data_IF_011720506595
#
_entry.id   IF_011720506595
#
_cell.length_a   1.000
_cell.length_b   1.000
_cell.length_c   1.000
_cell.angle_alpha   90.00
_cell.angle_beta   90.00
_cell.angle_gamma   90.00
#
_symmetry.space_group_name_H-M   'P 1'
#
loop_
_entity.id
_entity.type
_entity.pdbx_description
1 polymer ?
#
# COMPACT_ATOMS: atom_id res chain seq x y z
N UNK A 1 14.96 1.89 -13.05
CA UNK A 1 14.20 2.56 -11.67
C UNK A 1 13.73 1.34 -11.28
N UNK A 2 14.16 1.50 -10.18
CA UNK A 2 12.72 0.32 -9.13
C UNK A 2 12.42 1.17 -8.18
N UNK A 3 12.72 2.78 -8.11
CA UNK A 3 12.15 3.71 -7.22
C UNK A 3 11.08 3.83 -6.59
N UNK A 4 9.71 3.34 -7.40
CA UNK A 4 8.19 3.31 -7.17
C UNK A 4 8.06 1.66 -6.06
N UNK A 5 8.51 1.19 -6.47
CA UNK A 5 8.47 -0.33 -5.29
C UNK A 5 9.81 -0.44 -4.38
N UNK A 6 11.02 0.41 -4.29
CA UNK A 6 11.28 0.91 -2.87
C UNK A 6 10.31 1.69 -2.30
N UNK A 7 9.70 2.54 -2.30
CA UNK A 7 8.98 3.35 -1.69
C UNK A 7 7.72 2.65 -0.96
N UNK A 8 7.06 1.91 -2.23
CA UNK A 8 6.39 1.01 -1.52
C UNK A 8 6.67 0.12 -0.41
N UNK A 9 7.76 -0.69 -0.67
CA UNK A 9 7.69 -1.53 0.62
C UNK A 9 8.54 -0.42 2.29
N UNK A 10 9.00 0.65 1.81
CA UNK A 10 9.56 1.45 2.46
C UNK A 10 8.02 2.03 3.67
N UNK A 11 7.11 2.33 2.92
CA UNK A 11 5.90 2.31 3.65
C UNK A 11 5.34 1.10 3.97
N UNK A 12 5.32 0.11 3.45
CA UNK A 12 4.60 -0.97 4.09
C UNK A 12 5.36 -1.78 5.62
N UNK A 13 6.54 -1.45 5.39
CA UNK A 13 7.28 -1.53 6.30
C UNK A 13 7.48 -0.84 7.45
N UNK A 14 6.76 0.52 7.47
CA UNK A 14 6.71 1.84 7.99
C UNK A 14 5.56 1.28 8.74
N UNK A 15 3.94 1.37 8.04
CA UNK A 15 2.68 1.55 8.59
C UNK A 15 2.14 0.17 8.91
N UNK A 16 2.79 -0.76 8.48
CA UNK A 16 2.24 -1.91 9.19
C UNK A 16 3.43 -3.41 9.64
N UNK A 17 4.51 -3.22 9.01
CA UNK A 17 5.36 -4.92 9.98
C UNK A 17 6.49 -4.29 11.13
N UNK A 18 6.86 -3.11 10.98
CA UNK A 18 7.49 -2.47 12.17
C UNK A 18 6.81 -2.22 13.61
N UNK A 19 5.24 -2.27 13.09
CA UNK A 19 3.89 -2.46 14.25
C UNK A 19 4.08 -3.25 15.05
N UNK A 20 4.69 -4.42 14.59
CA UNK A 20 4.34 -6.10 15.27
C UNK A 20 6.07 -6.46 15.46
N UNK A 21 6.39 -6.73 16.79
CA UNK A 21 7.37 -7.36 17.53
C UNK A 21 7.80 -8.47 16.96
N UNK A 22 6.35 -9.55 16.72
CA UNK A 22 6.48 -10.89 16.15
C UNK A 22 5.25 -11.42 15.30
N UNK A 23 6.09 -11.43 14.04
CA UNK A 23 5.10 -11.57 12.72
C UNK A 23 5.07 -13.04 12.63
N UNK A 24 4.32 -13.73 13.24
CA UNK A 24 4.06 -15.16 11.76
C UNK A 24 4.38 -15.21 10.62
N UNK A 25 4.41 -15.97 9.71
CA UNK A 25 4.53 -15.88 8.68
C UNK A 25 2.76 -16.24 7.94
N UNK A 26 2.28 -16.57 8.12
CA UNK A 26 0.71 -16.46 7.97
C UNK A 26 0.11 -14.90 8.54
N UNK A 27 0.80 -14.52 9.92
CA UNK A 27 -0.43 -13.24 10.18
C UNK A 27 0.48 -12.15 8.79
N UNK A 28 1.96 -12.17 8.94
CA UNK A 28 2.90 -11.48 7.58
C UNK A 28 1.76 -11.64 6.08
N UNK A 29 2.16 -12.53 5.67
CA UNK A 29 0.73 -12.74 4.73
C UNK A 29 -0.98 -12.10 5.05
N UNK A 30 -1.24 -12.19 6.03
CA UNK A 30 -2.45 -11.76 6.18
C UNK A 30 -2.89 -9.70 6.03
N UNK A 31 -1.46 -9.39 6.44
CA UNK A 31 -1.38 -8.11 6.91
C UNK A 31 -0.86 -7.67 5.72
N UNK A 32 0.06 -7.84 4.93
CA UNK A 32 0.45 -7.45 3.52
C UNK A 32 -1.09 -7.91 2.72
N UNK A 33 -1.72 -8.33 2.64
CA UNK A 33 -2.81 -8.70 2.15
C UNK A 33 -3.65 -7.81 2.45
N UNK A 34 -4.12 -7.25 3.35
CA UNK A 34 -4.90 -5.89 4.13
C UNK A 34 -4.33 -5.14 3.38
N UNK A 35 -3.15 -4.59 3.93
CA UNK A 35 -2.29 -3.45 3.52
C UNK A 35 -2.29 -3.15 1.80
N UNK A 36 -2.48 -3.90 1.01
CA UNK A 36 -2.27 -4.33 -0.44
C UNK A 36 -3.94 -3.58 -0.69
N UNK A 37 -4.93 -4.39 -0.02
CA UNK A 37 -6.36 -3.79 -0.65
C UNK A 37 -6.75 -2.22 0.02
N UNK A 38 -5.74 -2.06 1.11
CA UNK A 38 -5.99 -0.91 1.74
C UNK A 38 -5.45 0.32 0.97
N UNK A 39 -3.87 0.06 0.27
CA UNK A 39 -3.19 0.54 -0.80
C UNK A 39 -3.97 1.06 -1.47
N UNK A 40 -4.53 -0.29 -2.44
CA UNK A 40 -4.97 0.22 -3.90
C UNK A 40 -6.92 0.90 -3.72
N UNK A 41 -7.61 0.49 -2.45
CA UNK A 41 -8.58 1.08 -2.35
C UNK A 41 -9.13 2.16 -1.83
N UNK A 42 -8.37 2.31 -0.72
CA UNK A 42 -8.60 3.21 0.51
C UNK A 42 -7.43 4.81 0.56
N UNK A 43 -6.35 3.98 -0.13
CA UNK A 43 -5.39 5.35 0.48
C UNK A 43 -5.41 6.48 -0.25
N UNK A 44 -5.56 7.84 0.28
CA UNK A 44 -5.92 8.90 -0.17
C UNK A 44 -4.36 9.51 -0.46
N UNK A 45 -3.91 9.42 -1.46
CA UNK A 45 -2.40 9.83 -1.70
C UNK A 45 -2.48 11.47 -2.64
N UNK A 46 -2.08 12.71 -2.17
CA UNK A 46 -2.06 13.95 -2.68
C UNK A 46 -1.79 14.03 -3.77
N UNK A 47 -0.73 13.24 -4.66
CA UNK A 47 -0.46 12.88 -5.99
C UNK A 47 -1.80 12.79 -6.99
N UNK A 48 -2.99 11.76 -5.99
CA UNK A 48 -3.77 11.20 -6.85
C UNK A 48 -5.31 12.24 -6.96
N UNK A 49 -5.06 13.77 -6.43
CA UNK A 49 -6.00 14.59 -5.66
C UNK A 49 -6.75 13.58 -4.22
N UNK A 50 -5.91 12.80 -3.84
CA UNK A 50 -6.69 12.27 -2.61
C UNK A 50 -7.43 11.61 -3.18
N UNK A 51 -7.65 10.50 -4.04
CA UNK A 51 -8.41 9.69 -4.60
C UNK A 51 -7.66 8.32 -4.65
N UNK A 52 -8.09 7.57 -4.17
CA UNK A 52 -7.25 6.22 -3.97
C UNK A 52 -7.17 4.99 -5.18
N UNK A 53 -5.70 4.93 -5.88
CA UNK A 53 -4.75 4.64 -6.66
C UNK A 53 -5.67 3.45 -8.27
N UNK A 54 -6.82 2.97 -7.48
CA UNK A 54 -7.86 2.33 -8.55
C UNK A 54 -8.78 3.59 -8.78
N UNK A 55 -9.30 4.07 -8.29
CA UNK A 55 -10.00 5.26 -8.59
C UNK A 55 -9.35 6.28 -10.01
N UNK A 56 -8.31 6.69 -9.57
CA UNK A 56 -7.40 7.67 -10.67
C UNK A 56 -7.13 6.73 -11.62
N UNK A 57 -6.76 5.33 -11.61
CA UNK A 57 -6.72 4.58 -12.88
C UNK A 57 -7.86 4.70 -13.72
N UNK A 58 -8.92 4.66 -13.28
CA UNK A 58 -10.20 4.68 -13.87
C UNK A 58 -9.92 5.62 -14.95
N UNK A 59 -10.16 7.06 -13.92
CA UNK A 59 -10.48 8.66 -14.56
C UNK A 59 -9.19 8.30 -16.21
N UNK A 60 -7.64 8.56 -15.35
CA UNK A 60 -6.31 8.16 -16.32
C UNK A 60 -6.69 7.01 -17.85
N UNK A 61 -7.90 6.34 -17.79
CA UNK A 61 -8.24 5.90 -18.86
C UNK A 61 -9.16 6.01 -19.82
N UNK A 62 -10.08 7.64 -18.95
CA UNK A 62 -11.48 8.08 -19.74
C UNK A 62 -10.46 9.18 -20.51
#
# INVERSE_FOLDING_TARGET
>A
DNVPIESWFSLLKCECIYLHRRLTRIRAKELVSNYVDHYNHRRRQKQTKELAPMVFRKLALQ
#
